data_IF_633900233601
#
_entry.id   IF_633900233601
#
_cell.length_a   1.000
_cell.length_b   1.000
_cell.length_c   1.000
_cell.angle_alpha   90.00
_cell.angle_beta   90.00
_cell.angle_gamma   90.00
#
_symmetry.space_group_name_H-M   'P 1'
#
loop_
_entity.id
_entity.type
_entity.pdbx_description
1 polymer ?
#
# COMPACT_ATOMS: atom_id res chain seq x y z
N UNK A 1 -5.46 -19.20 8.95
CA UNK A 1 -7.10 -18.49 8.40
C UNK A 1 -8.03 -17.95 9.69
N UNK A 2 -7.04 -16.70 10.11
CA UNK A 2 -7.06 -16.55 12.09
C UNK A 2 -7.79 -14.88 12.04
N UNK A 3 -9.08 -14.67 12.21
CA UNK A 3 -9.45 -13.67 13.45
C UNK A 3 -9.05 -12.40 12.86
N UNK A 4 -9.85 -11.45 11.72
CA UNK A 4 -8.99 -10.27 11.93
C UNK A 4 -10.43 -9.44 11.94
N UNK A 5 -11.50 -9.68 12.72
CA UNK A 5 -12.40 -9.08 12.94
C UNK A 5 -12.16 -8.30 14.71
N UNK A 6 -12.01 -6.91 14.43
CA UNK A 6 -11.77 -5.44 15.61
C UNK A 6 -10.03 -5.88 15.89
N UNK A 7 -9.81 -4.07 16.56
CA UNK A 7 -8.88 -3.89 18.15
C UNK A 7 -7.62 -3.84 16.98
N UNK A 8 -7.00 -1.91 17.51
CA UNK A 8 -5.56 -1.70 17.58
C UNK A 8 -4.99 -1.57 16.43
N UNK A 9 -3.69 -0.31 16.51
CA UNK A 9 -2.74 -0.11 15.70
C UNK A 9 -1.78 -1.39 15.41
N UNK A 10 -1.60 -2.27 14.35
CA UNK A 10 -0.99 -3.47 14.34
C UNK A 10 0.38 -2.64 14.20
N UNK A 11 1.03 -3.30 15.28
CA UNK A 11 2.53 -2.70 15.32
C UNK A 11 3.60 -2.96 14.11
N UNK A 12 3.62 -4.28 13.48
CA UNK A 12 4.44 -4.53 12.44
C UNK A 12 4.16 -3.78 11.55
N UNK A 13 2.69 -2.85 10.89
CA UNK A 13 2.29 -2.49 9.69
C UNK A 13 2.52 -1.26 9.99
N UNK A 14 2.91 -0.36 10.90
CA UNK A 14 3.69 0.78 11.50
C UNK A 14 5.02 0.49 11.47
N UNK A 15 5.52 -0.21 12.04
CA UNK A 15 6.99 -0.05 11.34
C UNK A 15 7.57 -0.54 10.23
N UNK A 16 6.80 -0.95 9.28
CA UNK A 16 6.82 -0.95 8.38
C UNK A 16 6.85 -0.19 7.73
N UNK A 17 5.31 0.94 7.61
CA UNK A 17 5.10 2.20 7.39
C UNK A 17 6.16 2.99 7.17
N UNK A 18 6.92 3.13 8.72
CA UNK A 18 8.07 3.99 9.59
C UNK A 18 9.02 3.91 8.46
N UNK A 19 9.36 2.74 7.96
CA UNK A 19 10.85 2.29 7.37
C UNK A 19 10.81 2.65 6.10
N UNK A 20 9.46 2.34 5.63
CA UNK A 20 9.13 3.17 4.44
C UNK A 20 9.42 4.55 3.99
N UNK A 21 8.60 5.46 4.75
CA UNK A 21 8.15 6.76 4.77
C UNK A 21 9.24 7.40 5.72
N UNK A 22 10.10 7.33 6.73
CA UNK A 22 10.71 8.08 7.12
C UNK A 22 12.28 7.28 7.63
N UNK A 23 12.07 6.09 7.89
CA UNK A 23 13.62 5.78 7.69
C UNK A 23 14.50 6.82 7.13
N UNK A 24 14.06 5.88 5.67
CA UNK A 24 14.67 6.37 4.25
C UNK A 24 15.52 7.72 4.51
N UNK A 25 15.17 8.71 4.89
CA UNK A 25 15.23 9.88 5.18
C UNK A 25 16.25 9.91 5.93
N UNK A 26 16.63 9.23 6.78
CA UNK A 26 17.50 8.86 8.28
C UNK A 26 18.62 7.86 7.87
N UNK A 27 19.40 7.83 6.63
CA UNK A 27 19.88 6.97 6.13
C UNK A 27 19.74 5.18 6.22
N UNK A 28 18.66 5.11 6.53
CA UNK A 28 17.70 4.04 6.49
C UNK A 28 17.78 2.75 8.23
N UNK A 29 18.75 3.85 9.35
CA UNK A 29 18.58 2.84 10.21
C UNK A 29 17.96 3.98 11.78
N UNK A 30 17.63 3.10 12.54
CA UNK A 30 17.09 3.75 13.86
C UNK A 30 17.60 3.16 14.87
N UNK A 31 17.66 3.62 15.96
CA UNK A 31 17.97 2.55 17.07
C UNK A 31 16.55 2.05 17.57
N UNK A 32 16.42 1.33 18.54
CA UNK A 32 15.42 0.26 19.40
C UNK A 32 14.83 1.56 19.90
N UNK A 33 15.07 2.20 20.39
CA UNK A 33 15.18 3.16 21.60
C UNK A 33 14.30 4.26 20.99
N UNK A 34 14.32 4.57 20.17
CA UNK A 34 14.05 5.99 19.11
C UNK A 34 12.69 5.38 18.85
N UNK A 35 12.73 4.15 17.83
CA UNK A 35 11.72 3.16 17.32
C UNK A 35 10.41 2.83 18.59
N UNK A 36 11.42 2.84 19.52
CA UNK A 36 9.96 2.64 20.73
C UNK A 36 9.19 3.74 21.34
N UNK A 37 10.32 4.90 21.56
CA UNK A 37 9.72 6.18 21.71
C UNK A 37 8.62 6.80 20.91
N UNK A 38 8.94 6.50 19.13
CA UNK A 38 8.30 7.37 18.68
C UNK A 38 6.56 6.35 18.06
N UNK A 39 6.81 5.32 18.07
CA UNK A 39 6.10 4.00 18.62
C UNK A 39 5.02 4.49 19.46
N UNK A 40 5.47 5.05 20.60
CA UNK A 40 5.08 5.03 22.09
C UNK A 40 3.29 5.93 21.51
N UNK A 41 3.89 7.01 20.46
CA UNK A 41 3.30 8.34 20.47
C UNK A 41 2.11 7.84 19.71
N UNK A 42 1.85 6.49 18.83
CA UNK A 42 0.82 6.03 18.05
C UNK A 42 0.29 4.57 19.11
N UNK A 43 0.64 4.87 20.28
CA UNK A 43 0.10 4.27 21.48
C UNK A 43 0.53 2.79 21.14
N UNK A 44 1.19 2.61 20.64
CA UNK A 44 2.24 1.27 20.94
C UNK A 44 3.47 0.72 21.62
N UNK A 45 2.74 -0.10 22.61
CA UNK A 45 3.68 -0.42 24.33
C UNK A 45 5.09 -0.76 23.50
N UNK A 46 5.86 -0.43 24.80
CA UNK A 46 7.27 -0.86 24.04
C UNK A 46 7.75 -2.70 23.59
N UNK A 47 6.99 -3.86 24.43
CA UNK A 47 6.49 -4.35 24.38
C UNK A 47 6.34 -5.61 22.80
N UNK A 48 5.39 -4.94 22.71
CA UNK A 48 4.77 -5.02 21.43
C UNK A 48 5.74 -4.31 20.15
N UNK A 49 6.37 -3.18 20.24
CA UNK A 49 7.42 -3.11 19.42
C UNK A 49 8.45 -4.01 18.80
N UNK A 50 8.90 -4.57 20.21
CA UNK A 50 10.19 -5.31 20.21
C UNK A 50 9.47 -7.00 19.45
N UNK A 51 8.30 -7.64 19.89
CA UNK A 51 7.66 -8.69 19.27
C UNK A 51 7.62 -8.33 17.74
N UNK A 52 7.19 -6.74 17.35
CA UNK A 52 7.30 -7.24 16.19
C UNK A 52 8.69 -6.36 15.45
N UNK A 53 9.27 -6.30 15.57
CA UNK A 53 10.93 -5.98 14.93
C UNK A 53 11.28 -7.54 15.38
N UNK A 54 11.41 -8.05 15.94
CA UNK A 54 11.61 -9.89 16.35
C UNK A 54 10.85 -10.33 15.02
N UNK A 55 9.55 -10.69 14.94
CA UNK A 55 8.94 -10.91 13.84
C UNK A 55 9.30 -10.49 12.45
N UNK A 56 9.60 -9.24 12.10
CA UNK A 56 10.01 -8.55 11.02
C UNK A 56 11.92 -9.18 10.40
N UNK A 57 12.45 -8.96 12.10
CA UNK A 57 13.47 -9.80 11.49
C UNK A 57 13.69 -11.27 11.02
N UNK A 58 12.77 -12.13 11.71
CA UNK A 58 12.59 -13.57 11.37
C UNK A 58 11.94 -13.89 10.06
N UNK A 59 11.47 -12.52 9.57
CA UNK A 59 10.69 -12.60 8.21
C UNK A 59 12.09 -12.53 7.17
N UNK A 60 12.73 -11.91 7.12
CA UNK A 60 14.26 -10.95 6.78
C UNK A 60 14.03 -9.82 5.69
N UNK A 61 12.59 -9.15 6.83
CA UNK A 61 12.88 -7.45 6.43
C UNK A 61 13.55 -6.63 7.41
N UNK A 62 13.94 -6.72 8.36
CA UNK A 62 14.95 -6.02 9.10
C UNK A 62 16.36 -6.99 9.61
N UNK A 63 17.06 -5.98 9.52
CA UNK A 63 18.88 -6.30 9.75
C UNK A 63 18.82 -5.49 11.18
N UNK A 64 19.40 -6.29 11.92
CA UNK A 64 20.16 -5.56 13.14
C UNK A 64 21.56 -5.03 12.84
N UNK A 65 21.63 -3.86 13.33
CA UNK A 65 23.11 -3.32 13.41
C UNK A 65 23.81 -2.12 14.27
N UNK A 66 24.62 -2.36 14.81
CA UNK A 66 25.00 -1.31 15.86
C UNK A 66 25.66 -0.10 15.25
N UNK A 67 25.37 0.84 15.79
CA UNK A 67 25.82 2.31 15.28
C UNK A 67 26.14 3.19 16.52
N UNK A 68 27.08 4.23 16.57
CA UNK A 68 27.85 4.76 17.58
C UNK A 68 27.84 3.67 19.12
N UNK A 69 27.57 2.45 19.02
CA UNK A 69 27.47 1.49 20.08
C UNK A 69 25.60 1.21 20.60
N UNK A 70 24.79 2.12 20.08
CA UNK A 70 23.54 1.72 20.06
C UNK A 70 23.15 0.87 19.08
N UNK A 71 22.20 0.19 19.72
CA UNK A 71 21.32 -1.35 19.10
C UNK A 71 20.31 -1.18 18.16
N UNK A 72 20.15 -0.80 16.94
CA UNK A 72 19.72 -0.80 16.17
C UNK A 72 18.83 -1.41 14.84
N UNK A 73 18.37 -1.05 13.91
CA UNK A 73 17.89 -1.31 12.96
C UNK A 73 17.50 -1.31 11.49
N UNK A 74 18.20 -1.72 10.20
CA UNK A 74 17.72 -1.08 8.96
C UNK A 74 16.95 -2.19 8.22
N UNK A 75 16.43 -1.64 7.10
CA UNK A 75 15.75 -2.71 6.10
C UNK A 75 17.08 -3.51 5.60
N UNK A 76 16.12 -5.02 5.03
CA UNK A 76 17.01 -5.54 4.21
C UNK A 76 17.55 -4.76 2.87
N UNK A 77 18.46 -5.31 2.31
CA UNK A 77 18.59 -4.97 0.55
C UNK A 77 17.06 -5.21 -0.08
N UNK A 78 16.65 -6.55 -0.01
CA UNK A 78 15.01 -7.18 -0.37
C UNK A 78 13.95 -6.12 0.31
N UNK A 79 14.05 -5.65 0.92
CA UNK A 79 13.31 -5.03 2.15
C UNK A 79 12.93 -3.69 1.16
N UNK A 80 14.32 -3.32 0.85
CA UNK A 80 14.16 -1.93 0.39
C UNK A 80 13.82 -1.98 -0.87
N UNK A 81 14.10 -2.91 -1.67
CA UNK A 81 13.12 -2.77 -3.43
C UNK A 81 11.95 -3.17 -3.33
N UNK A 82 11.36 -3.91 -2.28
CA UNK A 82 10.45 -3.90 -2.53
C UNK A 82 9.20 -3.24 -1.83
N UNK A 83 9.61 -2.24 -0.98
CA UNK A 83 9.11 -0.93 -0.26
C UNK A 83 9.43 0.65 -1.02
N UNK A 84 10.33 0.07 -1.89
CA UNK A 84 10.42 1.49 -3.00
C UNK A 84 10.20 1.12 -4.26
N UNK A 85 9.47 -0.38 -4.87
CA UNK A 85 8.03 -0.45 -5.51
C UNK A 85 6.70 -0.16 -5.33
N UNK A 86 7.02 0.06 -3.90
CA UNK A 86 5.18 0.05 -3.15
C UNK A 86 5.60 1.35 -2.81
N UNK A 87 6.35 2.19 -2.67
CA UNK A 87 6.06 3.77 -2.89
C UNK A 87 5.62 4.21 -4.11
N UNK A 88 6.03 3.78 -5.26
CA UNK A 88 5.40 4.10 -6.30
C UNK A 88 3.94 4.41 -6.39
N UNK A 89 3.32 2.99 -5.97
CA UNK A 89 1.67 2.76 -5.92
C UNK A 89 1.36 3.80 -5.04
N UNK A 90 2.16 3.84 -3.87
CA UNK A 90 0.97 4.27 -2.36
C UNK A 90 1.48 6.00 -2.77
N UNK A 91 1.91 6.79 -3.05
CA UNK A 91 2.09 8.33 -3.31
C UNK A 91 1.78 8.35 -5.07
N UNK A 92 1.48 7.33 -5.87
CA UNK A 92 1.27 8.25 -7.64
C UNK A 92 -0.25 7.90 -7.46
N UNK A 93 -0.53 9.12 -8.10
CA UNK A 93 -2.05 9.21 -8.82
C UNK A 93 -2.27 8.32 -9.56
N UNK A 94 -2.91 6.89 -9.64
CA UNK A 94 -3.03 6.73 -11.41
C UNK A 94 -4.40 6.47 -11.27
N UNK A 95 -5.05 7.27 -12.69
CA UNK A 95 -5.92 7.18 -12.62
C UNK A 95 -6.15 6.83 -14.62
N UNK A 96 -6.84 5.60 -14.97
CA UNK A 96 -6.83 5.52 -16.48
C UNK A 96 -7.76 6.43 -16.68
N UNK A 97 -7.49 6.61 -18.22
CA UNK A 97 -8.12 7.30 -19.18
C UNK A 97 -9.67 6.65 -19.43
N UNK A 98 -10.71 7.24 -19.59
CA UNK A 98 -11.47 6.91 -19.93
C UNK A 98 -11.13 5.79 -21.95
N UNK A 99 -10.46 6.35 -22.36
CA UNK A 99 -9.71 6.01 -23.84
C UNK A 99 -8.45 5.01 -23.36
N UNK A 100 -8.51 4.59 -22.13
CA UNK A 100 -6.87 4.43 -21.87
C UNK A 100 -7.07 2.47 -22.25
N UNK A 101 -6.35 1.41 -22.87
CA UNK A 101 -6.29 0.70 -23.21
C UNK A 101 -6.65 -0.20 -22.44
N UNK A 102 -6.76 -1.53 -22.17
CA UNK A 102 -6.46 -2.27 -20.79
C UNK A 102 -5.72 -3.37 -21.75
N UNK A 103 -4.68 -3.77 -20.42
CA UNK A 103 -3.99 -5.24 -20.23
C UNK A 103 -4.84 -6.37 -20.03
N UNK A 104 -4.76 -7.50 -20.98
CA UNK A 104 -5.80 -8.85 -20.69
C UNK A 104 -4.34 -10.02 -20.54
N UNK A 105 -4.36 -10.06 -19.32
CA UNK A 105 -3.72 -11.90 -19.02
C UNK A 105 -4.82 -12.49 -19.29
N UNK A 106 -3.94 -13.56 -20.20
CA UNK A 106 -4.23 -15.18 -20.57
C UNK A 106 -3.55 -15.85 -20.30
N UNK A 107 -3.57 -16.88 -18.91
CA UNK A 107 -3.43 -18.04 -18.54
C UNK A 107 -3.79 -19.40 -18.68
N UNK A 108 -2.77 -20.33 -18.68
CA UNK A 108 -2.74 -21.80 -18.50
C UNK A 108 -1.77 -22.35 -18.02
N UNK A 109 -2.11 -22.58 -16.96
CA UNK A 109 -1.33 -23.58 -15.90
C UNK A 109 -1.41 -24.84 -15.55
N UNK A 110 -0.73 -26.01 -15.72
CA UNK A 110 -0.77 -27.41 -15.80
C UNK A 110 -1.11 -27.56 -13.90
N UNK A 111 -2.16 -28.54 -14.08
CA UNK A 111 -2.36 -29.14 -12.90
C UNK A 111 -1.72 -29.47 -11.95
N UNK A 112 -0.16 -30.21 -12.40
CA UNK A 112 0.91 -30.35 -11.52
C UNK A 112 1.91 -29.14 -10.83
N UNK A 113 1.23 -27.89 -11.23
CA UNK A 113 1.79 -26.75 -10.62
C UNK A 113 0.31 -25.95 -10.29
N UNK A 114 -0.30 -26.08 -9.55
CA UNK A 114 -1.43 -25.45 -9.04
C UNK A 114 -0.75 -24.31 -8.05
N UNK A 115 0.32 -25.01 -7.89
CA UNK A 115 0.60 -23.92 -6.58
C UNK A 115 1.06 -22.59 -7.30
N UNK A 116 1.88 -22.40 -8.26
CA UNK A 116 1.81 -21.53 -9.59
C UNK A 116 0.92 -20.82 -10.15
N UNK A 117 0.06 -21.56 -10.63
CA UNK A 117 -1.48 -20.93 -10.40
C UNK A 117 -1.85 -20.15 -9.17
N UNK A 118 -1.74 -20.73 -7.92
CA UNK A 118 -2.18 -19.49 -7.25
C UNK A 118 -1.44 -18.72 -6.46
N UNK A 119 -0.21 -19.00 -6.70
CA UNK A 119 0.40 -17.94 -6.65
C UNK A 119 0.45 -16.18 -7.63
N UNK A 120 0.16 -16.92 -8.94
CA UNK A 120 -0.19 -16.19 -10.19
C UNK A 120 -1.50 -15.58 -9.38
N UNK A 121 -2.80 -15.83 -8.94
CA UNK A 121 -3.79 -15.41 -9.43
C UNK A 121 -3.84 -14.37 -8.24
N UNK A 122 -2.79 -14.87 -6.88
CA UNK A 122 -2.69 -13.88 -5.89
C UNK A 122 -2.27 -12.69 -6.39
N UNK A 123 -0.93 -12.36 -7.03
CA UNK A 123 -0.11 -11.77 -7.23
C UNK A 123 -0.81 -10.84 -8.39
N UNK A 124 -2.43 -11.06 -9.20
CA UNK A 124 -2.75 -10.64 -10.25
C UNK A 124 -3.63 -9.50 -9.19
N UNK A 125 -4.48 -10.11 -8.20
CA UNK A 125 -5.31 -9.34 -7.51
C UNK A 125 -4.50 -8.15 -6.29
N UNK A 126 -3.08 -8.95 -6.11
CA UNK A 126 -2.61 -7.92 -5.54
C UNK A 126 -1.57 -6.50 -6.46
N UNK A 127 -1.91 -6.26 -7.67
CA UNK A 127 -1.84 -6.03 -8.58
C UNK A 127 -3.20 -5.49 -9.00
N UNK A 128 -4.21 -5.45 -8.95
CA UNK A 128 -5.59 -4.75 -8.71
C UNK A 128 -6.43 -5.25 -9.95
N UNK A 129 -5.46 -6.52 -10.50
CA UNK A 129 -6.09 -6.94 -11.63
C UNK A 129 -7.86 -7.78 -11.35
N UNK A 130 -8.67 -7.64 -12.07
CA UNK A 130 -10.00 -7.77 -12.17
C UNK A 130 -9.98 -9.23 -12.54
N UNK A 131 -11.37 -10.19 -12.09
CA UNK A 131 -11.17 -11.45 -13.21
C UNK A 131 -12.04 -11.06 -13.81
N UNK A 132 -12.08 -11.72 -15.28
CA UNK A 132 -12.85 -12.03 -16.38
C UNK A 132 -14.22 -13.07 -16.36
N UNK A 133 -12.90 -13.81 -16.10
CA UNK A 133 -12.77 -15.43 -16.08
C UNK A 133 -12.07 -16.49 -15.94
N UNK A 134 -11.78 -17.54 -15.42
CA UNK A 134 -11.02 -18.22 -15.14
C UNK A 134 -9.92 -18.69 -15.44
N UNK A 135 -8.73 -17.78 -15.40
CA UNK A 135 -7.56 -17.77 -16.15
C UNK A 135 -7.47 -16.97 -17.28
N UNK A 136 -8.53 -15.69 -17.02
CA UNK A 136 -8.39 -14.52 -17.66
C UNK A 136 -8.55 -13.26 -16.35
N UNK A 137 -7.71 -12.36 -16.62
CA UNK A 137 -7.69 -11.13 -16.02
C UNK A 137 -7.42 -9.96 -16.04
N UNK A 138 -7.27 -8.56 -16.24
CA UNK A 138 -8.11 -7.19 -16.70
C UNK A 138 -7.45 -6.13 -15.53
N UNK A 139 -6.99 -5.72 -16.23
CA UNK A 139 -6.72 -4.11 -16.14
C UNK A 139 -6.37 -3.14 -16.53
N UNK A 140 -6.64 -1.64 -16.49
CA UNK A 140 -5.94 -0.31 -16.76
C UNK A 140 -4.62 -0.97 -17.59
N UNK A 141 -4.29 -0.44 -18.97
CA UNK A 141 -2.84 -0.46 -19.70
C UNK A 141 -1.66 -0.13 -19.05
N UNK A 142 -2.09 0.86 -17.88
CA UNK A 142 -0.73 1.62 -17.49
C UNK A 142 -0.16 0.21 -16.29
N UNK A 143 -0.85 -0.68 -15.90
CA UNK A 143 -0.59 -1.31 -14.99
C UNK A 143 0.32 -3.06 -15.47
N UNK A 144 0.41 -2.29 -17.34
CA UNK A 144 1.46 -3.26 -18.03
C UNK A 144 2.80 -3.65 -17.79
N UNK A 145 3.86 -2.62 -17.43
CA UNK A 145 4.95 -3.26 -16.74
C UNK A 145 4.73 -3.54 -15.49
N UNK A 146 4.15 -3.59 -14.41
CA UNK A 146 4.13 -4.08 -12.99
C UNK A 146 3.78 -5.54 -13.27
N UNK A 147 2.74 -6.16 -14.13
CA UNK A 147 2.76 -7.18 -14.66
C UNK A 147 3.22 -8.27 -15.06
N UNK A 148 4.27 -7.59 -16.10
CA UNK A 148 5.23 -8.40 -17.18
C UNK A 148 6.69 -8.62 -16.01
N UNK A 149 6.85 -7.44 -14.74
CA UNK A 149 7.87 -7.72 -13.68
C UNK A 149 7.63 -8.97 -12.77
N UNK A 150 6.01 -8.96 -12.62
CA UNK A 150 5.61 -9.68 -11.25
C UNK A 150 5.48 -11.11 -12.08
N UNK A 151 4.98 -11.22 -13.55
CA UNK A 151 5.22 -12.65 -14.21
C UNK A 151 7.06 -13.09 -14.48
N UNK A 152 7.48 -12.17 -14.98
CA UNK A 152 9.20 -12.23 -14.87
C UNK A 152 9.84 -12.99 -13.52
N UNK A 153 9.81 -12.37 -12.26
CA UNK A 153 9.97 -12.89 -10.78
C UNK A 153 9.98 -13.73 -10.35
N UNK A 154 8.30 -14.12 -11.22
CA UNK A 154 7.23 -15.59 -10.60
C UNK A 154 7.91 -16.66 -11.46
N UNK A 155 8.73 -16.53 -12.34
CA UNK A 155 8.82 -17.48 -13.33
C UNK A 155 7.90 -18.18 -14.39
N UNK A 156 6.90 -17.54 -14.28
CA UNK A 156 5.63 -18.16 -14.79
C UNK A 156 5.31 -17.73 -16.03
N UNK A 157 6.34 -16.58 -16.81
CA UNK A 157 5.89 -16.65 -18.05
C UNK A 157 5.75 -17.21 -19.52
N UNK A 158 6.28 -18.22 -19.25
CA UNK A 158 5.60 -19.38 -20.17
C UNK A 158 4.21 -19.92 -20.44
N UNK A 159 3.57 -19.55 -19.46
CA UNK A 159 1.90 -20.21 -19.50
C UNK A 159 1.41 -18.83 -19.30
N UNK A 160 1.71 -18.11 -19.86
CA UNK A 160 0.85 -16.85 -19.92
C UNK A 160 0.90 -15.83 -21.00
N UNK A 161 -0.07 -15.65 -21.49
CA UNK A 161 -0.33 -14.17 -22.75
C UNK A 161 -0.58 -12.94 -22.57
N UNK A 162 -0.08 -12.20 -22.94
CA UNK A 162 -0.51 -10.86 -22.56
C UNK A 162 -1.02 -9.74 -24.13
N UNK A 163 -2.29 -9.40 -23.93
CA UNK A 163 -2.77 -8.31 -25.22
C UNK A 163 -2.99 -6.92 -24.63
N UNK A 164 -2.58 -6.46 -25.32
CA UNK A 164 -3.42 -4.91 -25.33
C UNK A 164 -4.94 -5.28 -25.85
N UNK A 165 -5.52 -4.41 -25.06
CA UNK A 165 -6.92 -4.96 -25.71
C UNK A 165 -7.72 -3.87 -25.64
N UNK A 166 -9.00 -3.46 -26.40
CA UNK A 166 -10.32 -2.81 -26.08
C UNK A 166 -11.47 -3.39 -25.68
N UNK A 167 -12.62 -3.11 -25.15
CA UNK A 167 -13.00 -3.39 -24.42
C UNK A 167 -14.48 -3.02 -25.65
N UNK A 168 -14.87 -4.04 -26.75
CA UNK A 168 -15.66 -3.69 -27.82
C UNK A 168 -17.22 -3.77 -27.56
N UNK A 169 -17.37 -4.06 -26.38
CA UNK A 169 -19.10 -4.09 -26.10
C UNK A 169 -19.30 -6.29 -25.89
N UNK A 170 -20.90 -5.96 -26.27
CA UNK A 170 -22.17 -7.06 -26.06
C UNK A 170 -22.58 -6.48 -24.85
N UNK A 171 -21.90 -5.64 -23.97
CA UNK A 171 -23.01 -5.13 -22.35
C UNK A 171 -22.46 -3.76 -22.14
N UNK A 172 -22.77 -2.72 -21.38
CA UNK A 172 -22.69 -1.69 -20.78
C UNK A 172 -21.25 -2.02 -19.97
N UNK A 173 -19.77 -0.90 -20.38
CA UNK A 173 -18.76 -1.36 -19.88
C UNK A 173 -19.06 -1.71 -18.00
N UNK A 174 -19.71 -0.40 -17.58
CA UNK A 174 -19.73 -0.18 -15.92
C UNK A 174 -19.94 -1.38 -15.28
N UNK A 175 -21.24 -2.21 -16.14
CA UNK A 175 -21.37 -3.04 -15.56
C UNK A 175 -21.12 -4.63 -15.84
N UNK A 176 -20.04 -4.44 -16.52
CA UNK A 176 -18.84 -5.51 -16.93
C UNK A 176 -17.57 -5.22 -15.52
N UNK A 177 -17.42 -3.88 -15.51
CA UNK A 177 -15.95 -3.49 -14.48
C UNK A 177 -16.67 -4.01 -12.83
N UNK A 178 -17.78 -3.80 -12.63
CA UNK A 178 -18.92 -4.14 -11.70
C UNK A 178 -19.22 -5.46 -11.28
N UNK A 179 -18.50 -6.75 -12.11
CA UNK A 179 -19.03 -7.40 -12.26
C UNK A 179 -17.10 -8.26 -12.34
N UNK A 180 -16.14 -7.56 -12.44
CA UNK A 180 -14.86 -8.14 -12.60
C UNK A 180 -14.13 -7.24 -11.73
N UNK A 181 -14.62 -6.36 -10.96
CA UNK A 181 -13.86 -6.42 -9.61
C UNK A 181 -15.08 -6.43 -8.44
N UNK A 182 -14.61 -6.46 -6.86
CA UNK A 182 -15.07 -6.46 -5.96
C UNK A 182 -14.77 -4.72 -5.32
N UNK A 183 -16.10 -4.02 -5.90
CA UNK A 183 -16.10 -2.19 -6.34
C UNK A 183 -16.86 -2.04 -4.53
N UNK A 184 -17.31 -3.24 -4.02
CA UNK A 184 -18.45 -3.15 -2.62
C UNK A 184 -17.16 -2.83 -1.78
N UNK A 185 -16.44 -3.78 -1.62
CA UNK A 185 -15.73 -4.25 -0.61
C UNK A 185 -14.06 -3.08 -0.70
N UNK A 186 -14.33 -2.40 -2.24
CA UNK A 186 -13.04 -1.33 -2.13
C UNK A 186 -13.97 0.24 -1.73
N UNK A 187 -14.98 0.03 -2.14
CA UNK A 187 -15.86 0.92 -1.67
C UNK A 187 -15.78 0.89 -0.04
N UNK A 188 -15.88 0.00 1.03
CA UNK A 188 -16.18 0.24 2.34
C UNK A 188 -14.43 0.44 2.87
N UNK A 189 -13.44 -0.29 1.97
CA UNK A 189 -12.46 0.35 2.55
C UNK A 189 -11.92 2.19 2.45
N UNK A 190 -12.61 2.55 1.49
CA UNK A 190 -12.72 3.97 1.03
C UNK A 190 -13.62 4.64 2.45
N UNK A 191 -14.71 4.47 2.90
CA UNK A 191 -15.42 4.44 3.65
C UNK A 191 -14.83 4.36 5.06
N UNK A 192 -14.41 3.48 5.15
CA UNK A 192 -13.55 3.22 6.83
C UNK A 192 -12.37 4.19 6.34
N UNK A 193 -11.44 4.41 5.40
CA UNK A 193 -10.53 5.54 5.38
C UNK A 193 -11.08 6.79 5.73
N UNK A 194 -12.16 7.53 5.30
CA UNK A 194 -12.70 8.81 5.43
C UNK A 194 -13.30 8.80 6.63
N UNK A 195 -13.95 8.13 6.97
CA UNK A 195 -14.54 8.40 8.45
C UNK A 195 -13.34 8.68 9.32
N UNK A 196 -12.28 8.10 9.14
CA UNK A 196 -10.64 8.51 10.48
C UNK A 196 -9.88 9.77 10.23
N UNK A 197 -9.71 9.83 8.39
CA UNK A 197 -8.67 10.78 8.46
C UNK A 197 -9.61 12.34 8.00
N UNK A 198 -10.84 12.21 7.68
CA UNK A 198 -11.04 13.53 7.10
C UNK A 198 -11.59 14.38 8.54
N UNK A 199 -11.93 14.14 9.52
CA UNK A 199 -11.86 14.99 10.52
C UNK A 199 -10.45 15.34 11.02
N UNK A 200 -9.37 14.46 10.61
CA UNK A 200 -7.81 14.53 10.77
C UNK A 200 -7.36 15.99 10.19
N UNK A 201 -7.71 15.66 8.94
CA UNK A 201 -7.82 16.75 7.71
C UNK A 201 -8.46 18.31 8.13
N UNK A 202 -9.77 17.78 8.33
CA UNK A 202 -10.08 18.98 8.54
C UNK A 202 -10.00 19.75 10.02
N UNK A 203 -9.33 19.19 10.94
CA UNK A 203 -8.28 19.80 11.88
C UNK A 203 -6.87 20.34 11.65
N UNK A 204 -6.27 19.65 10.61
CA UNK A 204 -5.11 20.19 10.09
C UNK A 204 -5.34 21.31 8.96
N UNK A 205 -6.26 21.79 8.84
CA UNK A 205 -7.10 22.98 8.02
C UNK A 205 -7.28 24.23 8.66
N UNK A 206 -7.90 23.65 10.38
CA UNK A 206 -8.37 24.69 10.95
C UNK A 206 -6.72 25.36 11.73
N UNK A 207 -5.44 24.16 11.92
CA UNK A 207 -4.74 24.45 12.89
C UNK A 207 -3.62 25.59 12.36
N UNK A 208 -3.29 26.66 13.43
CA UNK A 208 -2.73 27.76 13.40
C UNK A 208 -0.91 27.39 13.63
N UNK A 209 -0.76 26.76 14.83
CA UNK A 209 0.41 26.09 15.68
C UNK A 209 1.39 25.11 15.11
N UNK A 210 2.17 24.83 15.24
CA UNK A 210 3.29 23.89 15.06
C UNK A 210 2.82 22.53 16.40
N UNK A 211 2.78 21.45 15.72
CA UNK A 211 2.64 20.08 16.48
C UNK A 211 3.05 18.72 15.53
N UNK A 212 4.70 18.97 15.66
CA UNK A 212 5.47 18.34 14.82
C UNK A 212 5.22 16.70 15.23
N UNK A 213 4.75 16.21 16.41
CA UNK A 213 4.42 15.70 17.08
C UNK A 213 3.23 14.30 16.68
N UNK A 214 2.28 15.39 16.90
CA UNK A 214 1.38 15.03 16.61
C UNK A 214 1.22 15.05 14.96
N UNK A 215 1.65 15.37 14.32
CA UNK A 215 1.86 15.39 13.15
C UNK A 215 2.55 13.92 11.81
N UNK A 216 3.28 13.97 13.07
CA UNK A 216 4.33 12.15 12.78
C UNK A 216 3.22 11.55 13.08
N UNK A 217 2.41 11.02 14.25
CA UNK A 217 1.69 9.83 14.40
C UNK A 217 0.08 10.29 13.35
N UNK A 218 -0.18 11.05 13.67
CA UNK A 218 -1.25 12.02 12.24
C UNK A 218 -0.72 10.89 10.79
N UNK A 219 0.21 11.37 10.49
CA UNK A 219 1.23 11.17 9.12
C UNK A 219 0.82 9.52 8.91
N UNK A 220 1.70 8.99 10.03
CA UNK A 220 2.18 7.72 10.06
C UNK A 220 0.74 6.88 9.82
N UNK A 221 -0.09 6.75 10.70
CA UNK A 221 -1.36 6.54 10.84
C UNK A 221 -2.31 6.55 9.02
N UNK A 222 -1.96 7.78 8.37
CA UNK A 222 -2.43 7.96 7.07
C UNK A 222 -1.57 7.08 6.53
N UNK A 223 -0.58 6.98 6.11
CA UNK A 223 0.26 6.21 5.25
C UNK A 223 0.17 4.92 5.84
N UNK A 224 -0.62 4.43 6.99
CA UNK A 224 -0.64 2.94 7.02
C UNK A 224 -1.95 2.18 6.70
N UNK A 225 -2.55 3.28 6.90
CA UNK A 225 -4.06 3.09 6.34
C UNK A 225 -4.07 3.00 4.80
N UNK A 226 -3.89 4.09 4.23
CA UNK A 226 -3.96 4.49 2.57
C UNK A 226 -2.93 2.81 2.10
N UNK A 227 -1.71 3.13 2.28
CA UNK A 227 -0.72 1.79 1.25
C UNK A 227 -1.61 0.65 1.40
N UNK A 228 -2.55 0.13 1.17
CA UNK A 228 -3.15 -1.44 0.92
C UNK A 228 -3.74 -0.80 -0.22
N UNK A 229 -4.42 0.68 -0.09
CA UNK A 229 -5.59 0.97 -1.69
C UNK A 229 -5.06 0.53 -2.96
N UNK A 230 -4.33 1.36 -2.70
CA UNK A 230 -3.42 0.92 -4.45
C UNK A 230 -2.52 -0.10 -4.76
N UNK A 231 -3.22 -1.20 -4.05
CA UNK A 231 -2.76 -2.52 -4.16
C UNK A 231 -4.59 -3.26 -4.63
N UNK A 232 -5.23 -2.35 -4.40
CA UNK A 232 -7.10 -2.95 -4.35
C UNK A 232 -6.99 -2.84 -5.40
N UNK A 233 -7.34 -1.02 -5.04
CA UNK A 233 -7.97 -0.22 -6.82
C UNK A 233 -6.78 -0.30 -7.95
N UNK A 234 -7.20 -0.69 -9.16
CA UNK A 234 -5.71 -0.59 -10.32
C UNK A 234 -6.49 0.85 -10.98
N UNK A 235 -6.93 2.14 -10.55
CA UNK A 235 -6.88 3.45 -10.44
C UNK A 235 -7.81 3.08 -12.39
N UNK A 236 -9.49 2.25 -11.66
CA UNK A 236 -10.15 2.78 -13.44
C UNK A 236 -10.67 4.30 -13.43
N UNK A 237 -11.01 4.24 -14.38
CA UNK A 237 -11.90 5.17 -14.81
C UNK A 237 -12.72 5.49 -14.05
N UNK A 238 -12.86 6.95 -13.78
CA UNK A 238 -14.09 7.57 -13.08
C UNK A 238 -15.39 7.43 -13.58
N UNK A 239 -15.69 7.16 -15.09
CA UNK A 239 -16.87 7.20 -15.91
C UNK A 239 -17.45 5.39 -15.77
N UNK A 240 -16.57 4.78 -15.34
CA UNK A 240 -16.80 3.23 -14.98
C UNK A 240 -16.97 2.35 -13.78
N UNK A 241 -17.21 4.10 -12.94
CA UNK A 241 -17.24 3.76 -11.68
C UNK A 241 -18.74 4.21 -10.83
N UNK A 242 -19.14 3.31 -10.04
CA UNK A 242 -20.89 3.76 -9.47
C UNK A 242 -20.65 5.19 -9.22
N UNK A 243 -21.72 6.37 -9.03
CA UNK A 243 -22.31 7.40 -8.43
C UNK A 243 -22.44 6.79 -7.03
N UNK A 244 -20.91 8.15 -7.11
CA UNK A 244 -21.06 8.71 -5.71
C UNK A 244 -19.84 8.06 -5.18
N UNK A 245 -18.93 7.42 -5.85
CA UNK A 245 -17.46 6.81 -6.16
C UNK A 245 -16.89 7.75 -5.38
N UNK A 246 -16.29 7.14 -3.92
CA UNK A 246 -15.38 7.80 -2.62
C UNK A 246 -13.82 7.53 -2.78
N UNK A 247 -13.42 6.90 -3.62
CA UNK A 247 -12.21 6.89 -4.35
C UNK A 247 -11.12 8.12 -4.43
N UNK A 248 -11.68 9.09 -5.10
CA UNK A 248 -11.25 10.25 -5.92
C UNK A 248 -11.15 10.51 -4.35
N UNK A 249 -12.14 10.96 -3.61
CA UNK A 249 -12.45 11.86 -2.00
C UNK A 249 -11.33 11.03 -1.00
N UNK A 250 -11.45 9.71 -0.81
CA UNK A 250 -10.35 9.28 -0.01
C UNK A 250 -8.93 9.19 -0.58
N UNK A 251 -8.69 9.18 -1.65
CA UNK A 251 -6.92 9.67 -2.43
C UNK A 251 -7.09 11.35 -2.04
N UNK A 252 -7.93 12.17 -2.51
CA UNK A 252 -7.63 13.38 -2.51
C UNK A 252 -7.63 13.79 -0.71
N UNK A 253 -7.97 13.22 0.30
CA UNK A 253 -7.84 13.20 1.88
C UNK A 253 -6.18 13.39 1.90
N UNK A 254 -6.42 11.43 2.00
CA UNK A 254 -4.57 11.19 1.75
C UNK A 254 -3.53 12.05 1.01
N UNK A 255 -3.68 12.22 -0.29
CA UNK A 255 -2.65 13.29 -0.22
C UNK A 255 -2.81 14.96 0.00
N UNK A 256 -3.51 15.42 0.60
CA UNK A 256 -3.85 16.47 1.00
C UNK A 256 -2.91 16.32 2.37
N UNK A 257 -3.23 15.42 3.39
CA UNK A 257 -3.03 14.85 4.62
C UNK A 257 -1.12 14.98 4.30
N UNK A 258 -0.71 13.80 3.17
CA UNK A 258 0.36 13.97 3.04
C UNK A 258 1.19 14.84 2.77
N UNK A 259 1.12 15.52 2.09
CA UNK A 259 1.37 16.89 1.66
C UNK A 259 1.66 18.25 2.71
N UNK A 260 1.04 17.99 3.92
CA UNK A 260 0.91 18.81 4.82
C UNK A 260 1.56 18.21 6.03
N UNK A 261 1.35 16.93 6.65
CA UNK A 261 1.84 16.51 7.27
C UNK A 261 3.43 15.67 6.86
N UNK A 262 4.05 15.41 5.86
CA UNK A 262 5.21 14.95 5.74
C UNK A 262 6.57 15.54 6.34
N UNK A 263 6.80 16.74 6.40
CA UNK A 263 7.61 17.57 6.72
C UNK A 263 7.65 17.99 8.01
N UNK A 264 6.65 18.25 8.47
CA UNK A 264 6.37 18.06 9.97
C UNK A 264 6.66 16.92 11.13
N UNK A 265 6.12 15.77 9.86
CA UNK A 265 6.19 14.64 10.86
C UNK A 265 8.19 14.18 10.82
N UNK A 266 9.16 15.07 9.55
CA UNK A 266 10.17 14.28 9.58
C UNK A 266 11.06 14.96 10.46
N UNK A 267 10.98 16.32 10.70
CA UNK A 267 11.05 17.21 11.57
C UNK A 267 11.13 16.43 13.21
N UNK A 268 10.11 16.34 13.27
CA UNK A 268 9.77 15.40 14.74
C UNK A 268 10.96 14.31 14.65
N UNK A 269 10.46 13.62 13.47
CA UNK A 269 11.65 12.61 13.57
C UNK A 269 12.80 12.34 13.66
N UNK A 270 13.52 13.16 13.45
CA UNK A 270 14.84 13.97 13.14
C UNK A 270 15.43 14.46 14.39
N UNK A 271 14.26 15.15 15.24
CA UNK A 271 14.44 15.68 16.81
C UNK A 271 14.54 14.93 18.20
N UNK A 272 13.88 13.57 17.31
CA UNK A 272 13.69 12.37 18.07
C UNK A 272 14.91 11.04 18.78
N UNK A 273 15.59 11.26 17.00
CA UNK A 273 16.77 10.81 17.12
C UNK A 273 17.87 11.26 17.08
N UNK A 274 18.10 12.71 17.22
CA UNK A 274 19.47 12.99 17.44
C UNK A 274 19.40 13.92 18.44
N UNK A 275 18.26 13.97 19.23
CA UNK A 275 18.10 14.21 20.94
C UNK A 275 18.54 12.96 21.91
#
# INVERSE_FOLDING_TARGET
MGDERAGGPRPRSLIVTFFGSHARELDGWISVADLVRLMSELDVDSPAVRSAVSRLKRRGLLEARRVGGAAGYTLSEHARGVLAEGDRRIFSRRVAAPTDEWVTVVFSVPESERHKRHQLRSRLTWLGFGTIAPGVWIAPAHLTDDVRATLERLEVTEYVTLFHSTHLGCGDTPSAVAQWWDLDGLRELYDSFLEVHEPVLTRWKRRRAEADDLAFADHLRAVDAWRRMPYLDPGLPTELLPRGWRGSRAASVFFELHARLREPALRHVRAVVTG
#
